data_IF_814603071564
#
_entry.id   IF_814603071564
#
_cell.length_a   1.000
_cell.length_b   1.000
_cell.length_c   1.000
_cell.angle_alpha   90.00
_cell.angle_beta   90.00
_cell.angle_gamma   90.00
#
_symmetry.space_group_name_H-M   'P 1'
#
loop_
_entity.id
_entity.type
_entity.pdbx_description
1 polymer ?
#
# COMPACT_ATOMS: atom_id res chain seq x y z
N UNK A 1 -2.64 -11.77 -31.75
CA UNK A 1 -3.73 -11.29 -31.47
C UNK A 1 -3.49 -10.56 -29.86
N UNK A 2 -3.32 -11.90 -28.78
CA UNK A 2 -2.86 -11.44 -27.22
C UNK A 2 -1.77 -10.17 -27.15
N UNK A 3 -0.89 -10.41 -28.00
CA UNK A 3 0.44 -9.18 -27.59
C UNK A 3 0.32 -7.35 -28.25
N UNK A 4 -1.56 -7.67 -28.97
CA UNK A 4 -2.00 -6.30 -29.10
C UNK A 4 -2.75 -5.62 -28.04
N UNK A 5 -3.63 -7.03 -27.68
CA UNK A 5 -4.54 -6.47 -26.57
C UNK A 5 -3.67 -6.48 -24.85
N UNK A 6 -2.35 -6.55 -24.97
CA UNK A 6 -0.79 -6.85 -23.91
C UNK A 6 -0.68 -5.04 -24.07
N UNK A 7 -0.46 -4.41 -25.14
CA UNK A 7 0.23 -3.32 -25.58
C UNK A 7 -0.77 -2.19 -25.57
N UNK A 8 -2.33 -2.44 -25.75
CA UNK A 8 -3.08 -1.43 -25.40
C UNK A 8 -3.61 -1.69 -24.14
N UNK A 9 -4.02 -2.62 -23.45
CA UNK A 9 -3.76 -2.30 -21.53
C UNK A 9 -2.37 -1.41 -21.24
N UNK A 10 -1.07 -1.98 -21.76
CA UNK A 10 0.10 -0.90 -21.33
C UNK A 10 -0.29 0.25 -21.55
N UNK A 11 -0.92 0.70 -22.71
CA UNK A 11 -1.15 2.57 -23.14
C UNK A 11 -1.94 3.27 -21.63
N UNK A 12 -3.41 1.81 -21.54
CA UNK A 12 -4.79 2.35 -20.98
C UNK A 12 -4.01 2.76 -19.47
N UNK A 13 -3.39 1.92 -18.92
CA UNK A 13 -2.78 1.67 -17.70
C UNK A 13 -1.68 3.14 -17.18
N UNK A 14 -1.00 3.16 -18.62
CA UNK A 14 -0.18 4.00 -18.48
C UNK A 14 -1.38 5.71 -19.03
N UNK A 15 -2.13 5.68 -19.07
CA UNK A 15 -3.04 7.03 -19.48
C UNK A 15 -4.03 7.18 -17.73
N UNK A 16 -4.05 5.48 -17.43
CA UNK A 16 -5.13 5.83 -16.24
C UNK A 16 -4.47 6.25 -14.73
N UNK A 17 -3.00 6.05 -14.85
CA UNK A 17 -2.31 5.94 -13.68
C UNK A 17 -1.66 7.68 -13.88
N UNK A 18 -2.12 9.01 -15.16
CA UNK A 18 -1.66 10.12 -15.29
C UNK A 18 -2.06 10.21 -13.83
N UNK A 19 -0.84 10.76 -13.11
CA UNK A 19 -0.62 11.86 -11.90
C UNK A 19 -1.84 13.01 -12.08
N UNK A 20 -2.52 13.09 -11.87
CA UNK A 20 -3.56 14.11 -12.20
C UNK A 20 -3.19 15.32 -11.41
N UNK A 21 -2.38 16.45 -12.46
CA UNK A 21 -1.84 17.90 -12.31
C UNK A 21 -0.57 17.94 -11.32
N UNK A 22 -0.03 17.66 -11.96
CA UNK A 22 2.13 18.25 -11.34
C UNK A 22 2.04 19.28 -10.78
N UNK A 23 0.97 20.27 -10.65
CA UNK A 23 1.13 21.57 -9.95
C UNK A 23 0.23 21.42 -8.73
N UNK A 24 -0.65 20.79 -8.52
CA UNK A 24 -1.79 20.83 -7.20
C UNK A 24 -1.22 19.88 -6.18
N UNK A 25 -1.06 19.04 -6.66
CA UNK A 25 -0.49 17.91 -5.47
C UNK A 25 0.88 18.47 -4.64
N UNK A 26 1.67 19.48 -4.83
CA UNK A 26 2.58 19.72 -4.04
C UNK A 26 2.30 21.61 -3.67
N UNK A 27 1.60 21.17 -2.90
CA UNK A 27 0.96 22.76 -2.31
C UNK A 27 1.56 22.88 -0.88
N UNK A 28 2.55 23.80 -0.98
CA UNK A 28 3.07 24.57 -0.01
C UNK A 28 2.78 24.55 1.50
N UNK A 29 1.44 24.79 1.61
CA UNK A 29 0.80 24.51 2.90
C UNK A 29 0.44 23.20 3.12
N UNK A 30 0.28 21.82 2.39
CA UNK A 30 0.29 20.95 2.72
C UNK A 30 1.75 19.98 3.33
N UNK A 31 2.28 20.51 2.40
CA UNK A 31 3.66 20.23 2.82
C UNK A 31 4.22 20.30 4.06
N UNK A 32 3.73 21.57 4.57
CA UNK A 32 3.61 21.66 6.08
C UNK A 32 3.39 20.98 7.03
N UNK A 33 1.84 20.58 6.94
CA UNK A 33 1.29 19.82 7.63
C UNK A 33 1.75 18.01 7.82
N UNK A 34 2.35 17.75 6.66
CA UNK A 34 3.31 16.44 6.55
C UNK A 34 4.33 16.74 7.16
N UNK A 35 5.14 17.41 7.12
CA UNK A 35 6.08 17.14 7.75
C UNK A 35 6.17 17.56 9.52
N UNK A 36 5.05 18.38 9.71
CA UNK A 36 4.45 18.42 11.48
C UNK A 36 3.99 16.81 11.77
N UNK A 37 3.19 15.94 10.70
CA UNK A 37 2.55 14.96 10.95
C UNK A 37 3.21 14.07 11.20
N UNK A 38 5.26 14.13 10.35
CA UNK A 38 5.87 12.98 10.51
C UNK A 38 7.03 13.38 11.66
N UNK A 39 7.11 14.55 12.27
CA UNK A 39 8.18 14.98 12.83
C UNK A 39 9.50 15.49 12.05
N UNK A 40 9.32 16.40 10.71
CA UNK A 40 10.23 16.08 9.61
C UNK A 40 10.90 17.62 10.03
N UNK A 41 11.99 17.82 10.22
CA UNK A 41 12.71 18.94 9.73
C UNK A 41 12.54 19.67 8.96
N UNK A 42 12.24 21.24 8.69
CA UNK A 42 11.89 22.38 7.60
C UNK A 42 12.79 22.18 6.29
N UNK A 43 14.44 21.46 6.56
CA UNK A 43 15.06 21.28 5.67
C UNK A 43 14.49 20.21 4.47
N UNK A 44 13.49 19.31 4.88
CA UNK A 44 13.08 18.15 3.91
C UNK A 44 12.70 18.50 2.98
N UNK A 45 12.73 18.15 2.19
CA UNK A 45 11.70 18.48 0.73
C UNK A 45 11.42 17.40 0.34
N UNK A 46 9.87 17.79 -0.13
CA UNK A 46 8.80 16.18 -0.57
C UNK A 46 9.45 15.78 -2.34
N UNK A 47 9.98 14.57 -2.88
CA UNK A 47 10.20 14.30 -3.38
C UNK A 47 9.78 13.77 -4.39
N UNK A 48 8.89 12.06 -3.83
CA UNK A 48 7.39 11.64 -4.75
C UNK A 48 6.57 11.73 -3.53
N UNK A 49 5.42 11.50 -3.98
CA UNK A 49 4.07 11.30 -3.18
C UNK A 49 3.30 10.36 -4.00
N UNK A 50 2.95 9.27 -3.63
CA UNK A 50 2.24 7.99 -4.07
C UNK A 50 0.74 8.38 -4.82
N UNK A 51 0.54 8.43 -5.91
CA UNK A 51 -1.30 8.80 -6.55
C UNK A 51 -1.95 8.14 -5.41
N UNK A 52 -2.14 6.39 -5.74
CA UNK A 52 -3.35 5.97 -5.11
C UNK A 52 -2.86 5.80 -3.34
N UNK A 53 -2.24 6.69 -2.73
CA UNK A 53 -2.26 6.76 -0.90
C UNK A 53 -3.82 6.51 -0.70
N UNK A 54 -4.40 7.23 -1.20
CA UNK A 54 -5.81 7.67 -0.47
C UNK A 54 -7.07 6.22 -0.34
N UNK A 55 -7.14 5.61 -1.83
CA UNK A 55 -7.41 4.35 -2.73
C UNK A 55 -6.97 3.39 -1.54
N UNK A 56 -5.56 2.85 -1.39
CA UNK A 56 -5.04 1.59 -0.85
C UNK A 56 -5.25 1.55 0.74
N UNK A 57 -5.45 2.85 1.61
CA UNK A 57 -5.60 3.06 2.43
C UNK A 57 -7.15 2.69 3.30
N UNK A 58 -7.89 3.59 2.01
CA UNK A 58 -9.52 3.27 2.20
C UNK A 58 -10.12 1.75 1.91
N UNK A 59 -9.14 1.67 0.64
CA UNK A 59 -9.67 -0.36 0.69
C UNK A 59 -9.24 -1.03 1.64
N UNK A 60 -8.13 -0.80 2.64
CA UNK A 60 -7.28 -1.76 3.84
C UNK A 60 -7.85 -1.57 5.11
N UNK A 61 -9.24 -0.15 4.83
CA UNK A 61 -9.74 0.22 6.01
C UNK A 61 -11.23 -0.63 5.56
N UNK A 62 -11.80 -0.62 5.12
CA UNK A 62 -13.11 -1.32 4.12
C UNK A 62 -13.22 -2.73 4.60
N UNK A 63 -11.96 -3.35 4.14
CA UNK A 63 -11.77 -5.02 4.23
C UNK A 63 -11.62 -5.02 5.51
N UNK A 64 -10.93 -4.07 6.86
CA UNK A 64 -10.41 -4.73 7.89
C UNK A 64 -11.83 -4.14 8.40
N UNK A 65 -12.44 -3.21 8.36
CA UNK A 65 -13.88 -3.02 9.05
C UNK A 65 -14.61 -4.74 8.77
N UNK A 66 -15.00 -4.70 7.60
CA UNK A 66 -16.13 -5.80 7.20
C UNK A 66 -15.43 -7.13 7.40
N UNK A 67 -14.22 -7.06 7.53
CA UNK A 67 -13.93 -8.51 9.07
C UNK A 67 -14.20 -8.30 9.94
N UNK A 68 -13.96 -7.25 10.55
CA UNK A 68 -14.50 -7.32 12.04
C UNK A 68 -16.20 -7.12 12.41
N UNK A 69 -16.89 -7.04 11.05
CA UNK A 69 -18.33 -7.00 11.57
C UNK A 69 -18.73 -8.42 11.11
N UNK A 70 -18.19 -9.08 10.11
CA UNK A 70 -18.28 -10.65 9.94
C UNK A 70 -17.72 -11.57 11.24
N UNK A 71 -16.33 -11.22 11.52
CA UNK A 71 -15.60 -11.46 13.20
C UNK A 71 -16.45 -11.58 14.28
N UNK A 72 -17.43 -10.42 14.70
CA UNK A 72 -18.13 -9.93 15.47
C UNK A 72 -19.16 -11.05 15.38
N UNK A 73 -19.97 -10.87 14.03
CA UNK A 73 -21.15 -11.71 14.26
C UNK A 73 -20.85 -13.45 14.17
N UNK A 74 -19.59 -13.90 14.07
CA UNK A 74 -19.47 -15.19 14.47
C UNK A 74 -18.52 -15.71 15.81
N UNK A 75 -17.88 -14.35 16.15
CA UNK A 75 -18.20 -14.65 17.79
C UNK A 75 -19.46 -14.98 18.84
N UNK A 76 -20.60 -13.48 18.14
CA UNK A 76 -21.92 -13.72 18.66
C UNK A 76 -22.78 -15.40 18.50
N UNK A 77 -22.54 -15.78 17.29
CA UNK A 77 -22.88 -17.04 17.16
C UNK A 77 -22.28 -18.33 18.20
N UNK A 78 -20.82 -18.01 18.23
CA UNK A 78 -20.39 -19.27 18.69
C UNK A 78 -20.61 -19.15 20.46
N UNK A 79 -20.85 -17.60 21.19
CA UNK A 79 -21.77 -17.70 22.42
C UNK A 79 -23.09 -18.03 22.30
N UNK A 80 -23.52 -17.53 21.48
CA UNK A 80 -25.26 -18.28 21.04
C UNK A 80 -25.67 -19.77 21.58
N UNK A 81 -24.59 -20.37 20.53
CA UNK A 81 -25.25 -21.61 20.70
C UNK A 81 -24.48 -22.18 21.98
N UNK A 82 -24.07 -21.98 22.87
CA UNK A 82 -23.25 -22.46 23.92
C UNK A 82 -24.63 -22.00 24.80
N UNK A 83 -25.26 -21.33 24.79
CA UNK A 83 -26.17 -20.68 25.51
C UNK A 83 -27.80 -20.64 25.50
N UNK A 84 -27.82 -21.14 24.24
CA UNK A 84 -28.91 -21.52 23.20
C UNK A 84 -29.38 -23.19 22.99
N UNK A 85 -27.99 -23.78 23.69
CA UNK A 85 -28.46 -25.54 23.14
C UNK A 85 -28.99 -25.84 24.07
N UNK A 86 -29.85 -25.29 25.02
CA UNK A 86 -30.65 -25.45 26.49
C UNK A 86 -32.16 -24.79 26.31
N UNK A 87 -32.05 -24.15 25.16
CA UNK A 87 -33.74 -23.71 25.58
C UNK A 87 -34.81 -23.25 24.07
N UNK A 88 -34.49 -23.51 22.88
CA UNK A 88 -35.48 -23.20 22.03
C UNK A 88 -35.20 -24.39 20.79
N UNK A 89 -36.77 -25.08 21.02
CA UNK A 89 -37.25 -25.36 19.78
C UNK A 89 -37.50 -24.85 18.77
N UNK A 90 -37.32 -24.79 17.16
CA UNK A 90 -37.14 -24.01 16.35
C UNK A 90 -39.02 -23.84 15.78
N UNK A 91 -39.25 -22.35 15.41
CA UNK A 91 -40.56 -21.58 15.14
C UNK A 91 -39.77 -21.73 13.79
N UNK A 92 -41.20 -22.24 12.76
CA UNK A 92 -40.56 -22.00 11.75
C UNK A 92 -41.55 -20.29 11.06
N UNK A 93 -40.30 -19.79 10.78
CA UNK A 93 -40.57 -18.17 10.31
C UNK A 93 -40.89 -18.14 9.04
N UNK A 94 -41.65 -18.09 8.43
CA UNK A 94 -42.13 -18.57 7.30
C UNK A 94 -41.38 -16.92 6.20
N UNK A 95 -40.22 -16.55 5.56
CA UNK A 95 -39.68 -15.56 5.46
C UNK A 95 -38.32 -15.82 4.57
N UNK A 96 -38.58 -16.10 3.35
CA UNK A 96 -37.12 -15.32 2.43
C UNK A 96 -35.98 -16.02 3.01
N UNK A 97 -35.72 -16.97 3.92
CA UNK A 97 -34.09 -16.95 4.07
C UNK A 97 -33.76 -17.75 3.30
N UNK A 98 -32.67 -17.17 2.38
CA UNK A 98 -31.65 -17.95 1.49
C UNK A 98 -31.04 -18.45 2.87
N UNK A 99 -31.26 -19.75 3.49
CA UNK A 99 -30.04 -20.73 4.29
C UNK A 99 -28.82 -21.01 3.80
N UNK A 100 -28.05 -19.91 3.60
CA UNK A 100 -26.33 -20.46 3.13
C UNK A 100 -26.20 -21.41 3.95
N UNK A 101 -25.68 -22.81 3.03
CA UNK A 101 -25.19 -23.91 3.96
C UNK A 101 -23.97 -23.59 5.06
N UNK A 102 -23.99 -24.39 6.31
CA UNK A 102 -22.87 -23.83 6.86
C UNK A 102 -21.63 -23.94 6.51
N UNK A 103 -21.34 -24.97 5.58
CA UNK A 103 -19.90 -25.05 4.98
C UNK A 103 -19.81 -23.75 3.89
N UNK A 104 -20.72 -23.26 3.40
CA UNK A 104 -20.71 -21.91 2.83
C UNK A 104 -20.08 -20.86 3.44
N UNK A 105 -20.32 -20.40 4.98
CA UNK A 105 -20.08 -19.30 5.64
C UNK A 105 -18.72 -19.73 6.16
N UNK A 106 -18.28 -20.81 5.74
CA UNK A 106 -16.86 -20.48 6.37
C UNK A 106 -15.46 -20.26 5.32
N UNK A 107 -16.28 -20.86 3.77
CA UNK A 107 -15.47 -20.21 2.76
C UNK A 107 -15.33 -18.78 2.78
N UNK A 108 -16.85 -17.76 3.00
CA UNK A 108 -16.81 -16.46 2.85
C UNK A 108 -15.74 -15.62 4.18
N UNK A 109 -15.82 -16.43 5.42
CA UNK A 109 -14.52 -15.84 6.15
C UNK A 109 -13.26 -16.32 5.77
N UNK A 110 -13.15 -17.59 5.16
CA UNK A 110 -11.47 -17.45 4.66
C UNK A 110 -11.45 -17.04 3.50
N UNK A 111 -12.08 -16.46 2.18
CA UNK A 111 -11.76 -15.61 1.41
C UNK A 111 -11.71 -14.70 1.86
N UNK A 112 -12.91 -13.78 2.79
CA UNK A 112 -12.59 -11.96 3.36
C UNK A 112 -11.35 -12.39 4.61
N UNK A 113 -10.79 -13.02 4.80
CA UNK A 113 -9.45 -13.08 5.71
C UNK A 113 -8.24 -13.15 4.38
N UNK A 114 -8.10 -13.87 3.81
CA UNK A 114 -7.55 -14.10 2.75
C UNK A 114 -7.16 -12.41 1.93
N UNK A 115 -8.60 -12.09 1.44
CA UNK A 115 -8.15 -10.77 1.26
C UNK A 115 -7.73 -9.62 1.26
N UNK A 116 -7.99 -9.69 3.18
CA UNK A 116 -7.49 -8.89 4.33
C UNK A 116 -6.08 -8.73 4.14
N UNK A 117 -5.85 -10.20 4.13
CA UNK A 117 -3.59 -10.44 4.38
C UNK A 117 -3.64 -9.53 3.25
N UNK A 118 -4.26 -10.58 1.69
CA UNK A 118 -3.70 -9.56 0.45
C UNK A 118 -3.61 -7.76 0.45
N UNK A 119 -4.16 -7.47 0.97
CA UNK A 119 -4.45 -5.66 0.96
C UNK A 119 -3.53 -5.31 1.78
N UNK A 120 -3.18 -5.83 3.29
CA UNK A 120 -2.10 -5.73 4.24
C UNK A 120 -0.97 -5.75 3.51
N UNK A 121 -0.18 -6.76 2.54
CA UNK A 121 0.78 -7.15 1.97
C UNK A 121 1.01 -6.19 0.93
N UNK A 122 0.17 -6.07 0.14
CA UNK A 122 -0.02 -4.70 -0.72
C UNK A 122 0.74 -3.45 -0.11
N UNK A 123 -0.25 -3.18 0.62
CA UNK A 123 -0.18 -1.74 1.84
C UNK A 123 1.72 -1.67 2.16
N UNK A 124 1.70 -2.95 2.85
CA UNK A 124 3.54 -3.18 3.79
C UNK A 124 4.28 -2.61 2.61
N UNK A 125 4.34 -3.12 1.25
CA UNK A 125 5.10 -2.49 0.56
C UNK A 125 5.37 -1.56 -0.20
N UNK A 126 4.67 -0.80 -0.09
CA UNK A 126 4.04 0.62 -0.45
C UNK A 126 4.40 1.55 0.13
N UNK A 127 5.62 2.15 -0.45
CA UNK A 127 6.09 4.09 -0.33
C UNK A 127 4.98 4.76 -0.58
N UNK A 128 4.62 5.59 0.71
CA UNK A 128 3.40 6.43 0.24
C UNK A 128 4.58 8.07 0.07
N UNK A 129 5.55 8.66 0.39
CA UNK A 129 6.38 9.39 0.29
C UNK A 129 7.54 9.27 0.50
N UNK A 130 7.95 10.06 -0.09
CA UNK A 130 9.86 10.01 -0.12
C UNK A 130 10.38 11.82 0.34
N UNK A 131 11.03 11.88 1.44
CA UNK A 131 11.77 13.28 1.44
C UNK A 131 13.01 13.22 1.17
N UNK A 132 13.66 14.01 0.67
CA UNK A 132 14.94 14.29 0.75
C UNK A 132 16.07 15.52 1.33
N UNK A 133 16.72 15.22 1.85
CA UNK A 133 17.79 16.37 2.52
C UNK A 133 19.30 15.89 1.96
N UNK A 134 19.45 16.83 1.48
CA UNK A 134 20.98 16.95 0.41
C UNK A 134 21.18 15.36 0.11
N UNK A 135 21.77 14.81 0.70
CA UNK A 135 22.38 13.11 0.54
C UNK A 135 22.06 12.10 1.04
N UNK A 136 20.47 12.43 1.79
CA UNK A 136 19.91 11.36 2.64
C UNK A 136 18.38 12.01 2.64
N UNK A 137 18.02 10.39 1.97
CA UNK A 137 16.27 10.22 1.66
C UNK A 137 15.56 9.65 3.05
N UNK A 138 14.40 9.74 3.20
CA UNK A 138 13.42 8.64 4.04
C UNK A 138 12.08 8.66 3.01
N UNK A 139 12.24 7.52 3.11
CA UNK A 139 10.83 7.02 2.77
C UNK A 139 10.12 6.78 3.75
N UNK A 140 8.66 6.87 3.54
CA UNK A 140 7.51 7.24 4.69
C UNK A 140 6.40 5.72 4.19
N UNK A 141 6.76 4.89 4.89
CA UNK A 141 5.76 3.57 4.60
C UNK A 141 4.95 3.60 5.98
N UNK A 142 3.13 2.57 6.21
CA UNK A 142 2.75 2.10 6.83
C UNK A 142 3.25 1.30 7.72
N UNK A 143 3.01 1.41 9.12
CA UNK A 143 3.33 0.44 9.99
C UNK A 143 3.02 -0.68 10.32
N UNK A 144 3.04 -1.73 10.98
CA UNK A 144 2.36 -2.71 11.31
C UNK A 144 0.88 -2.67 11.51
N UNK A 145 0.84 -1.21 12.82
CA UNK A 145 -0.49 -0.76 12.85
C UNK A 145 -1.05 0.28 12.21
N UNK A 146 -2.49 0.31 11.62
CA UNK A 146 -2.80 1.02 10.76
C UNK A 146 -3.36 2.49 11.27
N UNK A 147 -2.76 3.47 10.65
CA UNK A 147 -2.75 4.74 10.85
C UNK A 147 -1.27 4.88 11.31
N UNK A 148 -0.44 3.80 11.71
CA UNK A 148 1.12 4.08 12.01
C UNK A 148 2.04 4.51 10.82
N UNK A 149 2.88 5.34 10.97
CA UNK A 149 3.60 5.89 9.84
C UNK A 149 5.31 5.42 10.31
N UNK A 150 5.89 4.12 9.27
CA UNK A 150 7.57 3.63 9.78
C UNK A 150 7.97 4.72 8.66
N UNK A 151 9.09 5.25 9.23
CA UNK A 151 10.06 6.18 8.62
C UNK A 151 11.18 5.62 8.43
N UNK A 152 11.84 4.81 7.06
CA UNK A 152 13.18 4.47 6.50
C UNK A 152 13.99 5.52 5.72
N UNK A 153 15.04 5.98 6.83
CA UNK A 153 16.22 6.54 5.93
C UNK A 153 16.91 5.52 5.43
N UNK A 154 17.63 5.96 4.35
CA UNK A 154 18.17 5.71 3.32
C UNK A 154 19.49 6.54 2.46
N UNK A 155 20.43 6.16 2.54
CA UNK A 155 21.33 6.96 1.68
C UNK A 155 21.48 6.98 0.19
N UNK A 156 21.91 7.83 -0.62
CA UNK A 156 21.66 8.45 -2.09
C UNK A 156 22.30 6.95 -2.33
N UNK A 157 21.57 6.09 -4.07
CA UNK A 157 21.92 5.21 -4.42
C UNK A 157 22.30 3.69 -4.21
N UNK A 158 21.58 4.12 -2.70
CA UNK A 158 20.89 2.75 -1.56
C UNK A 158 19.63 1.78 -2.64
N UNK A 159 19.14 2.55 -3.85
CA UNK A 159 17.58 2.44 -4.50
C UNK A 159 18.50 1.35 -5.56
N UNK A 160 18.01 0.17 -5.50
CA UNK A 160 17.78 -1.04 -6.94
C UNK A 160 17.04 -1.24 -7.63
N UNK A 161 16.80 -0.89 -8.80
CA UNK A 161 15.87 -1.71 -10.01
C UNK A 161 16.20 -3.32 -9.25
N UNK A 162 14.61 -3.61 -8.71
CA UNK A 162 14.49 -5.44 -8.81
C UNK A 162 14.28 -5.73 -10.23
N UNK A 163 14.47 -7.32 -10.52
CA UNK A 163 14.15 -7.94 -11.46
C UNK A 163 12.88 -8.10 -12.09
N UNK A 164 12.01 -8.10 -12.70
CA UNK A 164 10.78 -8.12 -13.51
C UNK A 164 10.11 -10.06 -12.97
N UNK A 165 10.34 -10.29 -11.55
CA UNK A 165 9.36 -11.47 -11.33
C UNK A 165 8.29 -11.42 -10.48
N UNK A 166 7.74 -12.50 -10.66
CA UNK A 166 6.08 -12.66 -10.14
C UNK A 166 5.04 -12.37 -11.13
N UNK A 167 3.93 -12.45 -10.81
CA UNK A 167 2.53 -12.44 -11.53
C UNK A 167 1.73 -11.03 -11.04
N UNK A 168 2.34 -9.91 -10.14
CA UNK A 168 1.58 -8.66 -10.33
C UNK A 168 1.42 -8.30 -11.09
N UNK A 169 0.19 -6.80 -11.42
CA UNK A 169 0.14 -5.99 -13.11
C UNK A 169 1.46 -5.06 -12.49
N UNK A 170 2.16 -4.53 -11.19
CA UNK A 170 3.11 -3.40 -11.08
C UNK A 170 4.51 -3.81 -11.14
N UNK A 171 5.11 -5.38 -11.57
CA UNK A 171 6.20 -5.58 -11.34
C UNK A 171 7.35 -5.02 -11.73
N UNK A 172 6.93 -4.11 -12.46
CA UNK A 172 8.50 -3.04 -13.58
C UNK A 172 8.33 -2.18 -12.31
N UNK A 173 7.06 -1.66 -11.51
CA UNK A 173 7.47 -0.51 -10.40
C UNK A 173 8.46 -0.73 -8.99
N UNK A 174 9.19 -2.24 -9.35
CA UNK A 174 9.80 -2.61 -7.41
C UNK A 174 11.11 -2.11 -7.65
N UNK A 175 11.11 -1.68 -6.58
CA UNK A 175 13.09 -1.26 -6.49
C UNK A 175 12.95 -1.65 -5.14
N UNK A 176 14.25 -2.39 -4.34
CA UNK A 176 14.63 -2.87 -3.18
C UNK A 176 15.34 -1.37 -2.55
N UNK A 177 14.83 -0.72 -1.67
CA UNK A 177 15.23 0.46 -0.55
C UNK A 177 15.59 -0.15 0.43
N UNK A 178 17.43 -0.42 0.61
CA UNK A 178 17.85 -0.97 1.56
C UNK A 178 17.60 -2.10 2.19
N UNK A 179 17.52 -3.23 1.21
CA UNK A 179 16.91 -4.46 1.18
C UNK A 179 15.34 -4.65 1.41
N UNK A 180 14.81 -3.92 1.11
CA UNK A 180 13.26 -3.92 0.94
C UNK A 180 12.66 -3.81 0.32
N UNK A 181 11.41 -4.63 -0.68
CA UNK A 181 11.12 -4.42 -1.62
C UNK A 181 9.95 -3.68 -1.34
N UNK A 182 10.01 -2.49 -2.43
CA UNK A 182 8.98 -1.10 -2.41
C UNK A 182 8.40 -1.16 -3.45
N UNK A 183 7.54 -0.78 -3.86
CA UNK A 183 6.69 -0.13 -5.01
C UNK A 183 6.91 1.72 -5.26
N UNK A 184 8.02 1.86 -6.24
CA UNK A 184 7.66 3.11 -6.53
C UNK A 184 7.51 3.93 -7.71
N UNK A 185 6.61 4.57 -8.08
CA UNK A 185 6.04 5.10 -9.32
C UNK A 185 6.84 6.27 -10.33
N UNK A 186 7.90 5.73 -11.54
CA UNK A 186 8.89 6.90 -12.10
C UNK A 186 7.55 8.15 -12.17
N UNK A 187 6.74 8.15 -12.77
CA UNK A 187 5.83 9.27 -13.50
C UNK A 187 5.66 10.30 -11.60
N UNK A 188 5.81 9.21 -10.72
CA UNK A 188 5.10 10.17 -9.82
C UNK A 188 6.19 11.05 -8.42
N UNK A 189 7.27 11.23 -9.48
CA UNK A 189 8.20 12.36 -8.63
C UNK A 189 8.11 13.79 -9.26
N UNK A 190 8.80 14.36 -8.63
CA UNK A 190 8.65 16.08 -8.70
C UNK A 190 9.39 16.13 -9.87
N UNK A 191 10.66 15.88 -10.12
CA UNK A 191 11.34 15.80 -11.31
C UNK A 191 11.73 14.75 -11.89
N UNK A 192 12.47 13.93 -12.84
CA UNK A 192 13.03 13.10 -13.53
C UNK A 192 14.25 13.23 -12.97
N UNK A 193 15.07 14.28 -12.81
CA UNK A 193 16.28 14.29 -11.83
C UNK A 193 16.60 14.13 -10.85
N UNK A 194 15.27 14.31 -9.74
CA UNK A 194 15.34 14.00 -8.74
C UNK A 194 15.48 12.16 -8.08
N UNK A 195 14.49 11.57 -9.26
CA UNK A 195 14.73 10.10 -9.30
C UNK A 195 16.02 9.90 -9.87
N UNK A 196 16.80 9.98 -10.43
CA UNK A 196 18.02 10.03 -11.09
C UNK A 196 18.94 9.82 -10.17
N UNK A 197 18.53 10.80 -10.00
CA UNK A 197 19.65 11.77 -8.26
C UNK A 197 19.58 10.09 -7.10
N UNK A 198 18.43 9.69 -6.96
CA UNK A 198 18.51 8.79 -5.79
C UNK A 198 18.71 7.31 -6.02
N UNK A 199 18.59 7.07 -7.75
CA UNK A 199 19.44 6.00 -8.26
C UNK A 199 21.23 6.00 -8.32
N UNK A 200 21.77 7.14 -8.58
CA UNK A 200 22.97 6.75 -8.75
C UNK A 200 24.11 7.11 -7.61
N UNK A 201 24.63 5.75 -7.06
CA UNK A 201 25.82 5.85 -6.38
C UNK A 201 26.51 7.18 -6.02
N UNK A 202 27.00 7.76 -5.29
CA UNK A 202 27.81 8.86 -4.88
C UNK A 202 29.02 8.04 -5.08
N UNK A 203 29.74 8.60 -6.07
CA UNK A 203 30.98 8.49 -6.27
C UNK A 203 32.41 8.60 -4.97
N UNK A 204 32.57 7.73 -4.40
CA UNK A 204 33.36 7.48 -3.17
C UNK A 204 34.42 8.46 -3.78
N UNK A 205 34.77 9.50 -3.21
CA UNK A 205 36.05 10.02 -3.07
C UNK A 205 37.32 9.29 -3.13
N UNK A 206 37.96 8.85 -4.47
CA UNK A 206 39.52 8.16 -4.07
C UNK A 206 40.28 8.62 -3.35
N UNK A 207 40.62 7.77 -1.80
CA UNK A 207 40.92 7.83 -0.43
C UNK A 207 42.80 7.14 -1.16
N UNK A 208 42.87 6.43 -2.53
CA UNK A 208 44.48 5.78 -2.66
C UNK A 208 45.38 6.81 -3.41
N UNK A 209 45.16 8.22 -3.30
CA UNK A 209 46.35 9.12 -3.80
C UNK A 209 46.45 10.00 -2.93
N UNK A 210 47.13 9.81 -1.82
CA UNK A 210 48.23 9.99 -1.37
C UNK A 210 49.94 8.97 -0.96
#
# INVERSE_FOLDING_TARGET
MLSLIVRNYRREVKSSISCIQRRSFFNKSSERQFKIKHNLNENWKIIYKAPMQLYVLSASFVTSASAVVVGAYWVVRLFSNKELSQKLEPEPMTGGRTVMSESDHHWIVFGLAGLCIAMRLIVHKYAFKIYRNNLKYVAVYEGNIPLTNKLVYFDKGAVRTLPVKGIMPWREFRYSVNGRSTILFDECFRSESERLDMQIPEKTPNKDAE
#
